data_IF_964680098537
#
_entry.id   IF_964680098537
#
_cell.length_a   1.000
_cell.length_b   1.000
_cell.length_c   1.000
_cell.angle_alpha   90.00
_cell.angle_beta   90.00
_cell.angle_gamma   90.00
#
_symmetry.space_group_name_H-M   'P 1'
#
loop_
_entity.id
_entity.type
_entity.pdbx_description
1 polymer ?
#
# COMPACT_ATOMS: atom_id res chain seq x y z
N UNK A 1 -24.95 16.03 -4.76
CA UNK A 1 -24.12 14.79 -4.34
C UNK A 1 -23.32 15.06 -3.49
N UNK A 2 -23.22 14.11 -2.64
CA UNK A 2 -21.66 13.79 -1.49
C UNK A 2 -20.40 13.24 -2.37
N UNK A 3 -19.33 13.74 -1.86
CA UNK A 3 -18.33 12.90 -2.87
C UNK A 3 -18.49 11.49 -2.33
N UNK A 4 -18.57 10.62 -1.32
CA UNK A 4 -19.38 9.73 -0.47
C UNK A 4 -20.22 9.22 -1.93
N UNK A 5 -21.82 9.87 -1.77
CA UNK A 5 -22.28 9.61 -2.71
C UNK A 5 -22.04 9.46 -4.27
N UNK A 6 -21.04 10.39 -4.38
CA UNK A 6 -21.05 9.94 -5.90
C UNK A 6 -20.03 9.33 -6.50
N UNK A 7 -19.03 9.26 -5.46
CA UNK A 7 -18.05 7.79 -5.72
C UNK A 7 -19.16 5.93 -5.75
N UNK A 8 -19.96 5.80 -4.31
CA UNK A 8 -20.81 4.66 -4.39
C UNK A 8 -21.71 5.05 -6.15
N UNK A 9 -22.05 5.62 -6.38
CA UNK A 9 -23.17 5.71 -7.38
C UNK A 9 -22.24 4.74 -8.88
N UNK A 10 -21.34 5.75 -8.89
CA UNK A 10 -20.78 4.99 -9.90
C UNK A 10 -19.99 4.00 -9.88
N UNK A 11 -19.22 3.37 -8.71
CA UNK A 11 -18.57 1.77 -8.17
C UNK A 11 -20.17 0.98 -8.66
N UNK A 12 -21.89 1.35 -8.50
CA UNK A 12 -22.99 0.78 -8.51
C UNK A 12 -23.34 0.69 -10.25
N UNK A 13 -22.56 1.35 -11.00
CA UNK A 13 -22.62 1.69 -12.03
C UNK A 13 -24.01 2.61 -12.80
N UNK A 14 -24.16 3.57 -11.87
CA UNK A 14 -25.32 4.73 -11.65
C UNK A 14 -24.33 6.08 -11.88
N UNK A 15 -25.21 6.42 -13.18
CA UNK A 15 -24.67 7.97 -13.57
C UNK A 15 -24.53 9.04 -12.16
N UNK A 16 -23.80 9.10 -11.82
CA UNK A 16 -23.24 10.73 -11.18
C UNK A 16 -23.58 11.72 -11.24
N UNK A 17 -23.24 13.10 -10.37
CA UNK A 17 -23.59 14.48 -11.06
C UNK A 17 -22.05 14.94 -11.60
N UNK A 18 -21.14 13.68 -11.65
CA UNK A 18 -19.49 14.32 -12.39
C UNK A 18 -19.17 12.97 -12.26
N UNK A 19 -18.11 12.58 -12.80
CA UNK A 19 -16.49 11.87 -13.00
C UNK A 19 -16.17 11.70 -11.73
N UNK A 20 -16.13 10.82 -10.67
CA UNK A 20 -15.66 10.33 -9.32
C UNK A 20 -13.97 10.86 -9.49
N UNK A 21 -13.86 11.62 -8.30
CA UNK A 21 -11.69 12.30 -8.62
C UNK A 21 -11.34 11.37 -6.95
N UNK A 22 -10.50 10.50 -7.33
CA UNK A 22 -9.64 9.99 -6.48
C UNK A 22 -7.98 10.80 -6.85
N UNK A 23 -7.02 11.20 -5.45
CA UNK A 23 -6.09 11.40 -5.43
C UNK A 23 -5.56 11.09 -4.10
N UNK A 24 -4.76 9.94 -3.90
CA UNK A 24 -3.79 9.63 -2.90
C UNK A 24 -4.45 8.47 -1.97
N UNK A 25 -5.53 8.12 -2.32
CA UNK A 25 -6.44 7.61 -1.43
C UNK A 25 -6.04 6.28 -1.01
N UNK A 26 -5.06 5.13 -2.11
CA UNK A 26 -4.40 4.22 -2.08
C UNK A 26 -2.93 4.31 -2.26
N UNK A 27 -1.74 3.22 -2.43
CA UNK A 27 -0.66 3.11 -2.64
C UNK A 27 -0.21 3.02 -4.21
N UNK A 28 -1.93 3.30 -4.95
CA UNK A 28 -1.64 3.27 -6.77
C UNK A 28 -2.55 4.42 -7.43
N UNK A 29 -3.00 5.28 -6.26
CA UNK A 29 -3.32 7.36 -6.91
C UNK A 29 -2.74 7.90 -5.95
N UNK A 30 -1.43 8.07 -5.72
CA UNK A 30 -0.85 8.51 -4.69
C UNK A 30 0.06 9.46 -6.23
N UNK A 31 1.03 10.49 -5.23
CA UNK A 31 1.75 11.27 -6.33
C UNK A 31 2.94 11.62 -5.53
N UNK A 32 4.16 11.23 -6.30
CA UNK A 32 5.51 11.71 -6.00
C UNK A 32 5.89 12.61 -5.27
N UNK A 33 6.72 12.83 -4.16
CA UNK A 33 6.39 13.93 -3.85
C UNK A 33 7.20 15.52 -4.10
N UNK A 34 7.82 14.87 -4.54
CA UNK A 34 8.38 16.19 -5.84
C UNK A 34 7.58 16.97 -7.26
N UNK A 35 6.33 15.87 -7.49
CA UNK A 35 5.87 16.46 -8.21
C UNK A 35 4.59 16.99 -7.31
N UNK A 36 4.40 16.71 -5.89
CA UNK A 36 3.49 17.23 -4.90
C UNK A 36 4.14 18.58 -4.96
N UNK A 37 5.07 18.64 -4.49
CA UNK A 37 5.79 20.17 -4.21
C UNK A 37 5.64 21.29 -5.09
N UNK A 38 6.23 20.78 -6.36
CA UNK A 38 5.75 21.42 -7.41
C UNK A 38 4.50 21.87 -7.97
N UNK A 39 3.49 21.04 -7.34
CA UNK A 39 1.99 21.51 -8.05
C UNK A 39 1.60 22.17 -6.69
N UNK A 40 2.26 21.68 -5.74
CA UNK A 40 2.19 22.56 -4.59
C UNK A 40 2.12 24.57 -4.94
N UNK A 41 3.49 24.55 -5.28
CA UNK A 41 3.82 26.01 -5.83
C UNK A 41 3.03 26.95 -6.66
N UNK A 42 3.14 25.50 -7.58
CA UNK A 42 1.94 26.21 -8.81
C UNK A 42 0.29 26.85 -8.36
N UNK A 43 0.16 26.06 -7.28
CA UNK A 43 -1.53 26.56 -7.06
C UNK A 43 -1.07 27.56 -6.24
N UNK A 44 0.12 28.08 -5.61
CA UNK A 44 0.28 29.53 -4.68
C UNK A 44 -0.43 29.16 -3.44
N UNK A 45 -0.33 28.05 -3.19
CA UNK A 45 -0.40 27.44 -1.76
C UNK A 45 0.47 27.77 -0.81
N UNK A 46 0.60 28.17 0.33
CA UNK A 46 1.87 28.40 1.51
C UNK A 46 2.61 26.95 1.81
N UNK A 47 4.00 26.78 1.16
CA UNK A 47 4.86 25.82 2.05
C UNK A 47 4.16 24.97 3.01
N UNK A 48 4.14 23.64 2.97
CA UNK A 48 4.72 22.69 4.12
C UNK A 48 5.30 21.83 3.76
N UNK A 49 5.66 21.02 4.84
CA UNK A 49 6.80 19.71 4.86
C UNK A 49 5.92 18.65 4.11
N UNK A 50 6.64 17.97 3.54
CA UNK A 50 5.96 16.80 2.80
C UNK A 50 6.28 15.54 3.34
N UNK A 51 5.12 14.88 4.26
CA UNK A 51 5.51 13.78 4.68
C UNK A 51 5.05 12.33 3.43
N UNK A 52 6.37 11.35 3.45
CA UNK A 52 6.18 10.55 2.86
C UNK A 52 5.05 9.15 3.11
N UNK A 53 4.50 8.83 2.31
CA UNK A 53 3.57 7.56 3.59
C UNK A 53 3.81 6.65 2.54
N UNK A 54 4.68 6.08 1.77
CA UNK A 54 4.85 5.11 1.02
C UNK A 54 6.55 5.96 0.44
N UNK A 55 7.83 5.21 1.10
CA UNK A 55 8.91 5.62 0.65
C UNK A 55 9.52 4.55 -0.74
N UNK A 56 8.86 3.38 -0.78
CA UNK A 56 9.44 2.40 -2.26
C UNK A 56 9.12 3.66 -3.27
N UNK A 57 7.64 4.31 -3.61
CA UNK A 57 7.30 4.91 -4.94
C UNK A 57 7.67 6.32 -4.61
N UNK A 58 8.00 6.82 -3.35
CA UNK A 58 8.18 8.03 -2.74
C UNK A 58 7.13 9.03 -2.98
N UNK A 59 5.66 8.60 -2.41
CA UNK A 59 4.47 9.04 -2.25
C UNK A 59 4.63 9.89 -1.03
N UNK A 60 3.82 11.05 -2.10
CA UNK A 60 3.46 12.36 -0.81
C UNK A 60 2.16 11.79 -0.17
N UNK A 61 2.03 11.85 1.29
CA UNK A 61 0.76 12.15 2.43
C UNK A 61 0.09 13.55 1.61
N UNK A 62 -0.59 14.24 0.68
CA UNK A 62 -1.20 15.11 0.24
C UNK A 62 -2.14 15.65 1.56
N UNK A 63 -1.71 16.89 1.57
CA UNK A 63 -2.11 17.65 2.54
C UNK A 63 -3.88 17.89 2.12
N UNK A 64 -4.04 18.05 3.15
CA UNK A 64 -6.12 18.21 2.85
C UNK A 64 -6.91 19.28 2.60
N UNK A 65 -5.55 20.67 2.27
CA UNK A 65 -6.32 22.08 2.05
C UNK A 65 -6.05 21.55 0.69
N UNK A 66 -5.28 20.70 0.17
CA UNK A 66 -4.45 20.57 -1.86
C UNK A 66 -5.96 19.73 -1.93
N UNK A 67 -6.69 18.33 -1.41
CA UNK A 67 -7.19 17.56 -1.73
C UNK A 67 -8.90 18.55 -1.44
N UNK A 68 -8.96 19.49 -0.84
CA UNK A 68 -10.50 20.23 -0.70
C UNK A 68 -10.41 21.16 -1.98
N UNK A 69 -8.62 21.84 -2.64
CA UNK A 69 -8.77 22.79 -3.27
C UNK A 69 -8.84 22.21 -4.55
N UNK A 70 -8.78 20.49 -5.11
CA UNK A 70 -8.81 20.14 -5.89
C UNK A 70 -9.93 18.95 -6.06
N UNK A 71 -11.10 19.13 -5.15
CA UNK A 71 -12.31 18.36 -5.17
C UNK A 71 -11.42 17.27 -4.99
N UNK A 72 -10.96 16.60 -4.44
CA UNK A 72 -11.01 15.05 -4.68
C UNK A 72 -12.22 14.36 -3.63
N UNK A 73 -12.90 13.41 -4.19
CA UNK A 73 -13.59 12.98 -3.78
C UNK A 73 -13.43 11.86 -2.53
N UNK A 74 -12.42 11.76 -2.36
CA UNK A 74 -11.98 10.24 -1.59
C UNK A 74 -11.10 10.47 -0.56
N UNK A 75 -10.68 9.68 0.92
CA UNK A 75 -10.08 10.56 1.91
C UNK A 75 -9.13 8.76 2.32
N UNK A 76 -7.86 8.69 1.83
CA UNK A 76 -7.03 7.46 2.43
C UNK A 76 -6.77 7.54 3.78
N UNK A 77 -7.18 6.37 4.76
CA UNK A 77 -6.58 5.68 5.70
C UNK A 77 -5.02 5.24 5.34
N UNK A 78 -4.01 6.16 5.49
CA UNK A 78 -2.58 5.69 4.91
C UNK A 78 -1.80 5.22 6.27
N UNK A 79 -2.20 5.45 7.65
CA UNK A 79 -1.92 5.47 8.57
C UNK A 79 -1.56 3.60 8.92
N UNK A 80 -1.09 2.97 9.59
CA UNK A 80 -0.41 1.88 9.83
C UNK A 80 0.89 1.13 9.00
N UNK A 81 1.74 0.35 9.45
CA UNK A 81 2.26 -0.74 9.11
C UNK A 81 3.96 -1.08 9.69
N UNK A 82 4.14 -0.64 10.64
CA UNK A 82 5.40 -1.54 10.91
C UNK A 82 5.04 -2.64 11.85
N UNK A 83 5.41 -4.06 11.20
CA UNK A 83 5.36 -5.22 11.67
C UNK A 83 6.62 -5.38 12.81
N UNK A 84 6.16 -4.64 13.88
CA UNK A 84 7.47 -4.47 14.45
C UNK A 84 8.85 -4.21 13.78
N UNK A 85 8.65 -3.54 13.08
CA UNK A 85 9.69 -3.74 11.71
C UNK A 85 10.48 -2.43 11.88
N UNK A 86 11.38 -2.33 11.98
CA UNK A 86 12.12 -0.75 12.11
C UNK A 86 13.14 -0.57 10.61
N UNK A 87 12.90 0.76 10.37
CA UNK A 87 13.02 0.71 9.01
C UNK A 87 14.78 1.29 9.16
N UNK A 88 16.04 0.38 8.72
CA UNK A 88 17.37 0.70 8.40
C UNK A 88 18.16 0.93 7.42
N UNK A 89 18.38 2.12 7.40
CA UNK A 89 18.39 2.43 5.40
C UNK A 89 19.92 2.35 5.45
N UNK A 90 20.42 1.85 4.79
CA UNK A 90 22.11 1.51 4.31
C UNK A 90 22.47 3.09 3.35
N UNK A 91 23.11 3.60 3.81
CA UNK A 91 23.75 4.50 2.69
C UNK A 91 24.74 4.69 2.45
N UNK A 92 24.88 4.70 0.96
CA UNK A 92 26.97 4.77 0.93
C UNK A 92 26.87 5.85 -0.59
N UNK A 93 27.38 7.03 -1.05
CA UNK A 93 27.97 7.82 -2.02
C UNK A 93 26.64 7.26 -3.38
N UNK A 94 26.82 6.61 -3.72
CA UNK A 94 26.06 5.57 -4.63
C UNK A 94 24.93 5.26 -4.99
N UNK A 95 24.37 4.46 -3.51
CA UNK A 95 22.77 4.33 -2.82
C UNK A 95 22.81 4.52 -1.84
N UNK A 96 21.14 4.57 -1.79
CA UNK A 96 20.54 4.15 0.08
C UNK A 96 19.57 2.95 -0.51
N UNK A 97 19.90 1.54 0.35
CA UNK A 97 18.62 0.46 0.46
C UNK A 97 18.61 0.05 1.62
N UNK A 98 17.68 -0.41 1.79
CA UNK A 98 17.19 -1.12 3.08
C UNK A 98 16.17 -2.32 2.41
N UNK A 99 15.94 -3.33 3.53
CA UNK A 99 15.30 -4.48 3.37
C UNK A 99 14.01 -4.57 3.72
N UNK A 100 12.72 -4.91 3.60
CA UNK A 100 11.58 -4.55 4.07
C UNK A 100 11.35 -6.20 4.75
N UNK A 101 10.26 -5.95 5.78
CA UNK A 101 9.38 -7.14 5.95
C UNK A 101 9.37 -8.29 5.89
N UNK A 102 9.08 -8.15 4.47
CA UNK A 102 9.45 -9.54 3.64
C UNK A 102 10.70 -9.85 3.07
N UNK A 103 11.49 -9.14 3.65
CA UNK A 103 13.13 -9.66 3.24
C UNK A 103 13.17 -9.33 2.22
N UNK A 104 12.69 -8.61 1.08
CA UNK A 104 12.92 -8.16 -0.34
C UNK A 104 14.08 -6.93 -0.14
N UNK A 105 15.31 -7.18 -0.73
CA UNK A 105 16.05 -5.82 -0.80
C UNK A 105 15.84 -4.97 -1.98
N UNK A 106 15.00 -3.36 -1.46
CA UNK A 106 15.08 -2.20 -2.20
C UNK A 106 16.12 -0.99 -2.22
N UNK A 107 16.68 -0.69 -3.21
CA UNK A 107 17.57 0.81 -3.80
C UNK A 107 17.11 1.28 -4.43
N UNK A 108 17.73 2.49 -3.65
CA UNK A 108 17.45 4.20 -4.60
C UNK A 108 18.92 4.25 -4.99
N UNK A 109 19.57 4.70 -6.54
CA UNK A 109 20.46 5.60 -6.87
C UNK A 109 20.51 7.09 -6.34
N UNK A 110 21.76 7.19 -5.54
CA UNK A 110 22.41 8.79 -5.97
C UNK A 110 23.06 9.12 -6.87
N UNK A 111 22.57 10.38 -7.28
CA UNK A 111 21.29 11.43 -6.38
C UNK A 111 20.37 11.79 -6.96
N UNK A 112 19.92 11.46 -8.11
CA UNK A 112 18.97 11.33 -9.00
C UNK A 112 17.70 10.36 -8.59
N UNK A 113 18.24 9.11 -8.01
CA UNK A 113 17.08 7.70 -8.10
C UNK A 113 15.85 8.47 -7.13
N UNK A 114 14.59 8.08 -8.30
CA UNK A 114 13.12 8.49 -7.72
C UNK A 114 12.83 7.83 -7.20
N UNK A 115 13.02 6.25 -7.21
CA UNK A 115 12.18 5.03 -7.08
C UNK A 115 13.02 3.85 -5.99
N UNK A 116 12.94 3.39 -5.25
CA UNK A 116 13.44 1.86 -4.92
C UNK A 116 13.25 1.14 -5.58
N UNK A 117 14.05 0.14 -6.39
CA UNK A 117 14.42 -0.71 -6.94
C UNK A 117 14.37 -2.15 -5.91
N UNK A 118 13.36 -3.61 -6.33
CA UNK A 118 14.29 -4.77 -5.73
C UNK A 118 15.74 -5.14 -6.44
N UNK A 119 16.53 -5.25 -5.76
CA UNK A 119 17.84 -5.72 -5.95
C UNK A 119 18.05 -7.48 -4.83
N UNK A 120 17.42 -6.99 -4.33
CA UNK A 120 17.51 -8.95 -4.09
C UNK A 120 16.20 -9.86 -3.33
N UNK A 121 16.11 -10.99 -3.22
CA UNK A 121 15.04 -11.44 -3.34
C UNK A 121 15.27 -12.37 -1.96
N UNK A 122 14.43 -13.21 -1.16
CA UNK A 122 14.19 -13.88 -0.33
C UNK A 122 14.37 -15.20 -0.31
N UNK A 123 13.83 -15.46 -1.48
CA UNK A 123 13.42 -16.64 -1.93
C UNK A 123 14.27 -17.24 -3.34
N UNK A 124 15.02 -16.05 -3.78
CA UNK A 124 15.64 -16.50 -5.07
C UNK A 124 16.46 -18.43 -5.03
N UNK A 125 16.21 -18.73 -5.85
CA UNK A 125 16.67 -20.20 -5.74
C UNK A 125 16.30 -21.39 -4.73
N UNK A 126 15.33 -20.75 -4.07
CA UNK A 126 14.57 -21.74 -3.14
C UNK A 126 13.84 -23.03 -3.59
N UNK A 127 14.07 -24.11 -2.73
CA UNK A 127 13.36 -25.21 -2.68
C UNK A 127 12.57 -25.41 -2.03
N UNK A 128 10.94 -25.96 -2.12
CA UNK A 128 9.73 -26.45 -1.50
C UNK A 128 10.31 -26.36 0.43
N UNK A 129 10.98 -26.97 0.57
CA UNK A 129 11.93 -26.69 1.78
C UNK A 129 12.30 -25.89 2.26
N UNK A 130 12.87 -24.68 1.64
CA UNK A 130 13.60 -23.35 2.62
C UNK A 130 12.15 -22.77 2.05
N UNK A 131 11.47 -22.78 1.47
CA UNK A 131 9.65 -22.12 1.47
C UNK A 131 8.96 -22.21 2.86
N UNK A 132 9.13 -23.37 3.33
CA UNK A 132 8.43 -24.28 4.68
C UNK A 132 9.20 -23.29 5.10
N UNK A 133 10.70 -23.39 5.66
CA UNK A 133 11.45 -22.76 6.81
C UNK A 133 11.30 -21.08 7.05
N UNK A 134 10.81 -20.74 5.23
CA UNK A 134 10.57 -19.27 5.71
C UNK A 134 10.30 -18.64 6.64
N UNK A 135 10.35 -17.19 7.19
CA UNK A 135 10.27 -16.54 8.18
C UNK A 135 9.21 -16.05 7.89
N UNK A 136 8.19 -15.93 7.27
CA UNK A 136 6.98 -15.10 7.23
C UNK A 136 6.26 -14.33 8.22
N UNK A 137 6.36 -13.10 7.23
CA UNK A 137 5.58 -11.76 8.65
C UNK A 137 4.32 -12.56 9.36
N UNK A 138 4.11 -11.73 10.14
CA UNK A 138 2.74 -12.15 11.01
C UNK A 138 2.04 -11.16 10.58
N UNK A 139 0.66 -12.43 10.36
CA UNK A 139 -0.61 -11.33 10.11
C UNK A 139 -1.43 -10.56 11.09
N UNK A 140 -1.10 -11.57 12.30
CA UNK A 140 -1.69 -11.22 13.65
C UNK A 140 -1.16 -9.68 14.17
N UNK A 141 0.05 -9.34 13.67
CA UNK A 141 0.52 -8.04 14.19
C UNK A 141 0.00 -7.20 14.98
N UNK A 142 -0.01 -6.89 16.35
CA UNK A 142 -1.35 -5.56 16.12
C UNK A 142 -0.66 -4.36 16.54
N UNK A 143 0.97 -4.08 16.09
CA UNK A 143 1.37 -3.09 15.37
C UNK A 143 1.26 -2.48 14.20
N UNK A 144 0.68 -3.42 13.43
CA UNK A 144 -0.18 -3.29 11.93
C UNK A 144 -1.19 -2.10 12.08
N UNK A 145 -2.13 -2.24 12.93
CA UNK A 145 -3.24 -1.53 13.35
C UNK A 145 -3.19 -0.10 14.31
N UNK A 146 -2.14 0.13 14.37
CA UNK A 146 -1.67 1.39 15.38
C UNK A 146 -1.85 2.50 14.35
N UNK A 147 -2.83 3.58 15.22
CA UNK A 147 -3.30 4.60 14.32
C UNK A 147 -4.47 4.66 12.96
N UNK A 148 -4.76 3.36 12.52
CA UNK A 148 -5.96 3.33 11.92
C UNK A 148 -7.05 3.64 12.10
N UNK A 149 -7.62 2.94 13.59
CA UNK A 149 -8.89 3.86 13.91
C UNK A 149 -8.47 5.32 13.84
N UNK A 150 -7.76 5.41 14.88
CA UNK A 150 -7.83 7.37 14.82
C UNK A 150 -7.94 7.88 13.31
N UNK A 151 -7.12 7.60 12.58
CA UNK A 151 -7.34 8.22 11.36
C UNK A 151 -8.82 8.05 10.44
N UNK A 152 -9.22 6.64 10.62
CA UNK A 152 -10.59 6.62 10.19
C UNK A 152 -11.41 6.95 10.58
N UNK A 153 -11.61 7.13 12.07
CA UNK A 153 -12.44 8.07 12.96
C UNK A 153 -12.13 9.75 12.75
N UNK A 154 -11.41 10.01 12.19
CA UNK A 154 -10.77 11.37 11.95
C UNK A 154 -11.15 11.88 10.80
N UNK A 155 -11.21 10.57 9.30
CA UNK A 155 -11.70 11.26 8.17
C UNK A 155 -12.61 10.98 7.69
N UNK A 156 -13.56 9.92 8.54
CA UNK A 156 -15.22 9.70 8.60
C UNK A 156 -15.95 10.69 8.86
N UNK A 157 -15.40 12.22 9.65
CA UNK A 157 -16.22 13.47 9.33
C UNK A 157 -16.39 14.32 8.28
N UNK A 158 -15.21 13.50 7.16
CA UNK A 158 -16.12 14.49 6.08
C UNK A 158 -16.65 13.77 4.91
N UNK A 159 -17.20 14.63 4.14
CA UNK A 159 -18.22 14.07 3.16
C UNK A 159 -17.63 12.99 1.72
N UNK A 160 -16.58 12.79 2.13
CA UNK A 160 -15.87 12.22 0.77
C UNK A 160 -15.92 10.43 1.73
N UNK A 161 -15.27 9.95 0.22
CA UNK A 161 -14.88 7.95 1.00
C UNK A 161 -14.29 8.13 1.24
N UNK A 162 -14.10 7.70 2.60
CA UNK A 162 -13.07 6.64 3.19
C UNK A 162 -12.30 5.85 2.45
N UNK A 163 -11.48 5.23 2.25
CA UNK A 163 -10.93 4.17 1.76
C UNK A 163 -9.46 3.89 2.67
N UNK A 164 -9.77 2.54 2.90
CA UNK A 164 -8.34 1.71 3.86
C UNK A 164 -7.39 1.46 2.31
N UNK A 165 -6.19 2.47 2.60
CA UNK A 165 -5.55 2.46 1.31
C UNK A 165 -3.94 1.36 1.58
N UNK A 166 -3.61 1.45 2.82
CA UNK A 166 -2.66 0.97 3.36
C UNK A 166 -2.57 -0.88 3.82
N UNK A 167 -4.06 -1.28 4.07
CA UNK A 167 -4.16 -2.32 5.51
C UNK A 167 -3.88 -3.87 4.67
N UNK A 168 -3.30 -3.57 3.67
CA UNK A 168 -2.96 -4.72 3.13
C UNK A 168 -1.98 -5.52 3.65
N UNK A 169 -1.94 -6.84 3.15
CA UNK A 169 -0.92 -7.54 4.06
C UNK A 169 0.34 -7.72 2.59
N UNK A 170 -0.44 -7.99 1.50
CA UNK A 170 0.49 -8.05 0.17
C UNK A 170 0.04 -7.22 -0.59
N UNK A 171 0.84 -6.75 -1.75
CA UNK A 171 0.17 -5.81 -2.81
C UNK A 171 -0.56 -6.58 -4.09
N UNK A 172 -0.53 -7.84 -3.96
CA UNK A 172 -1.44 -9.00 -4.78
C UNK A 172 -0.67 -10.39 -4.53
N UNK A 173 -1.57 -11.62 -4.85
CA UNK A 173 -0.66 -12.74 -4.70
C UNK A 173 0.59 -13.24 -5.69
N UNK A 174 -0.11 -12.67 -6.79
CA UNK A 174 0.98 -12.94 -8.14
C UNK A 174 2.21 -11.79 -7.95
N UNK A 175 2.01 -10.52 -7.62
CA UNK A 175 3.22 -9.37 -7.31
C UNK A 175 4.05 -10.25 -5.95
N UNK A 176 3.33 -10.16 -4.73
CA UNK A 176 4.02 -10.66 -3.78
C UNK A 176 4.89 -12.10 -4.15
N UNK A 177 4.40 -12.94 -4.67
CA UNK A 177 4.86 -14.27 -5.26
C UNK A 177 6.32 -14.00 -6.06
N UNK A 178 6.36 -13.23 -6.99
CA UNK A 178 7.68 -12.65 -7.29
C UNK A 178 8.24 -11.49 -6.96
N UNK A 179 7.63 -10.72 -5.88
CA UNK A 179 8.69 -10.84 -4.80
C UNK A 179 9.51 -11.30 -4.05
N UNK A 180 9.33 -12.30 -3.74
CA UNK A 180 9.82 -12.99 -2.79
C UNK A 180 10.69 -14.20 -3.46
N UNK A 181 10.70 -14.72 -4.79
CA UNK A 181 11.40 -15.74 -6.09
C UNK A 181 12.22 -14.44 -6.48
N UNK A 182 12.15 -13.76 -6.93
CA UNK A 182 12.16 -12.60 -8.03
C UNK A 182 11.40 -12.98 -9.70
N UNK A 183 11.78 -12.55 -10.03
CA UNK A 183 11.26 -12.67 -11.33
C UNK A 183 11.14 -13.72 -12.39
N UNK A 184 12.54 -14.29 -12.73
CA UNK A 184 12.77 -15.49 -13.29
C UNK A 184 12.03 -16.47 -12.87
N UNK A 185 12.65 -17.11 -11.70
CA UNK A 185 12.64 -17.98 -10.66
C UNK A 185 11.14 -18.10 -10.63
N UNK A 186 10.16 -17.05 -10.29
CA UNK A 186 8.74 -16.81 -9.69
C UNK A 186 7.69 -17.59 -11.47
N UNK A 187 8.32 -17.00 -12.81
CA UNK A 187 8.13 -17.39 -13.84
C UNK A 187 8.58 -19.09 -14.05
N UNK A 188 9.68 -19.45 -13.85
CA UNK A 188 10.00 -21.15 -14.10
C UNK A 188 9.10 -21.47 -13.15
N UNK A 189 8.98 -21.12 -11.72
CA UNK A 189 7.72 -22.22 -10.44
C UNK A 189 6.57 -22.18 -11.24
N UNK A 190 6.21 -21.02 -11.67
CA UNK A 190 4.84 -21.29 -11.97
C UNK A 190 4.28 -22.05 -13.29
N UNK A 191 5.48 -22.56 -13.95
CA UNK A 191 5.22 -23.21 -15.22
C UNK A 191 5.76 -24.79 -14.93
N UNK A 192 7.17 -24.47 -13.80
CA UNK A 192 7.54 -26.09 -13.69
C UNK A 192 7.73 -26.49 -12.29
N UNK A 193 7.34 -26.13 -11.12
CA UNK A 193 7.16 -26.69 -9.65
C UNK A 193 5.79 -26.07 -9.24
N UNK A 194 4.66 -26.36 -9.60
CA UNK A 194 3.41 -26.61 -8.90
C UNK A 194 3.73 -26.75 -7.51
N UNK A 195 4.36 -27.48 -6.85
CA UNK A 195 3.91 -27.60 -5.29
C UNK A 195 4.91 -26.06 -4.36
N UNK A 196 6.09 -25.88 -5.11
CA UNK A 196 6.23 -24.75 -4.20
C UNK A 196 5.06 -23.28 -4.78
N UNK A 197 5.07 -23.36 -5.85
CA UNK A 197 3.69 -22.16 -6.19
C UNK A 197 2.89 -22.71 -5.02
N UNK A 198 1.70 -23.26 -4.73
CA UNK A 198 0.83 -23.84 -4.58
C UNK A 198 1.11 -23.36 -2.78
N UNK A 199 2.29 -23.85 -2.35
CA UNK A 199 2.52 -23.75 -1.38
C UNK A 199 2.67 -21.93 -0.65
N UNK A 200 3.82 -21.39 -1.44
CA UNK A 200 3.65 -19.53 -1.19
C UNK A 200 2.85 -18.92 -1.36
N UNK A 201 2.16 -19.40 -2.86
CA UNK A 201 0.50 -18.62 -3.12
C UNK A 201 -0.41 -18.80 -1.86
N UNK A 202 -0.44 -20.56 -1.66
CA UNK A 202 -1.71 -20.67 -0.30
C UNK A 202 -1.06 -19.98 0.49
N UNK A 203 0.03 -19.75 1.19
CA UNK A 203 0.97 -18.77 2.46
C UNK A 203 0.49 -17.67 2.36
N UNK A 204 0.56 -16.76 1.22
CA UNK A 204 -0.17 -15.39 1.12
C UNK A 204 -1.08 -15.16 1.02
N UNK A 205 -2.57 -16.13 0.50
CA UNK A 205 -4.03 -16.09 0.27
C UNK A 205 -4.04 -16.59 1.80
N UNK A 206 -3.83 -17.51 2.75
CA UNK A 206 -4.37 -17.50 4.71
C UNK A 206 -3.77 -16.40 4.75
N UNK A 207 -2.91 -15.67 4.57
CA UNK A 207 -2.41 -14.32 5.35
C UNK A 207 -3.01 -12.92 4.73
N UNK A 208 -3.72 -13.20 3.59
CA UNK A 208 -4.35 -12.18 3.02
C UNK A 208 -5.88 -12.20 3.65
N UNK A 209 -6.74 -13.60 3.34
CA UNK A 209 -8.10 -13.66 4.35
C UNK A 209 -8.37 -13.15 5.78
N UNK A 210 -7.07 -13.60 6.10
CA UNK A 210 -7.60 -13.64 7.91
C UNK A 210 -7.89 -11.86 8.01
N UNK A 211 -6.63 -10.77 7.37
CA UNK A 211 -7.03 -9.89 7.50
C UNK A 211 -8.02 -9.09 7.04
N UNK A 212 -8.61 -9.24 5.46
CA UNK A 212 -9.87 -8.86 5.09
C UNK A 212 -10.81 -9.67 6.09
N UNK A 213 -11.03 -10.59 6.85
CA UNK A 213 -12.05 -10.98 7.59
C UNK A 213 -12.21 -10.57 9.15
N UNK A 214 -10.87 -9.60 9.29
CA UNK A 214 -10.98 -8.99 10.27
C UNK A 214 -11.02 -7.45 10.64
N UNK A 215 -11.17 -7.08 9.07
CA UNK A 215 -10.92 -5.27 8.48
C UNK A 215 -11.56 -4.39 9.52
N UNK A 216 -13.10 -5.28 9.65
CA UNK A 216 -13.99 -4.43 10.22
C UNK A 216 -13.85 -4.54 12.46
N UNK A 217 -13.37 -5.78 12.55
CA UNK A 217 -13.28 -5.85 13.98
C UNK A 217 -11.72 -4.62 13.86
N UNK A 218 -10.87 -4.60 13.15
CA UNK A 218 -9.47 -3.82 12.90
C UNK A 218 -9.75 -2.14 12.90
N UNK A 219 -10.56 -1.89 12.09
CA UNK A 219 -11.06 -0.38 11.53
C UNK A 219 -11.82 0.32 12.66
N UNK A 220 -12.96 -0.88 12.97
CA UNK A 220 -14.29 -0.38 13.92
C UNK A 220 -15.75 0.41 12.94
N UNK A 221 -15.11 0.70 11.27
CA UNK A 221 -15.58 1.28 10.69
C UNK A 221 -16.39 0.27 9.43
N UNK A 222 -17.53 0.27 8.93
CA UNK A 222 -17.70 -0.44 7.64
C UNK A 222 -17.44 0.07 7.15
N UNK A 223 -16.54 -0.70 6.08
CA UNK A 223 -16.02 -0.25 4.84
C UNK A 223 -17.07 -1.11 3.78
N UNK A 224 -17.75 -0.67 2.71
CA UNK A 224 -18.24 -1.01 1.84
C UNK A 224 -18.05 -1.87 0.57
N UNK A 225 -17.43 -2.96 1.38
CA UNK A 225 -17.74 -4.59 0.79
C UNK A 225 -18.19 -5.30 1.24
N UNK A 226 -19.25 -5.40 0.89
CA UNK A 226 -20.50 -6.39 0.53
C UNK A 226 -20.57 -7.48 1.79
N UNK A 227 -21.55 -6.20 2.45
CA UNK A 227 -22.52 -7.49 3.30
C UNK A 227 -23.34 -6.45 3.59
N UNK A 228 -24.47 -6.43 2.43
CA UNK A 228 -26.04 -5.96 2.97
C UNK A 228 -26.56 -7.02 2.17
N UNK A 229 -27.24 -8.29 2.67
CA UNK A 229 -28.19 -8.64 2.08
C UNK A 229 -29.37 -8.33 1.63
#
# INVERSE_FOLDING_TARGET
>A
MTSEERVLKALNHEEPDRVPYDLTSTLVSGIHYIAYEKLRDYLGMEKKETELFDMVQGLARVHDDVLERLKVDTRGVLTGSPFGWELKIEETSEYEQYTDVWGVTWRRPKPHGLYFDMVAHPLKGATLDDAKKFKWPNPRDQARLEGIKEESSRLAKSDCLVVLGTVGMTVGLLQTFQWLLGFEDSFYALAAEPELTHYIVGKLSRNTVFIDRNRKRMTGIFFYFSERK
#
